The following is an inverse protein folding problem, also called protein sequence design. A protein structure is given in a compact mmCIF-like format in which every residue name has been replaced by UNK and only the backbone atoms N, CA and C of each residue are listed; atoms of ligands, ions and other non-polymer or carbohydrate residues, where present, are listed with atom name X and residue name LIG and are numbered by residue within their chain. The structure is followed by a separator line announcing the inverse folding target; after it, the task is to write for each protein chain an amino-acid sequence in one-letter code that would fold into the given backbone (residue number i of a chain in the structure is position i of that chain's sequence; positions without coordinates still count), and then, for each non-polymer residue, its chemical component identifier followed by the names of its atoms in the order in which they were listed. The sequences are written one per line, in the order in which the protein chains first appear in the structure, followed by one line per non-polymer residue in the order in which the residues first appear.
data_IF_748963924026
#
_entry.id   IF_748963924026
#
_cell.length_a   1.000
_cell.length_b   1.000
_cell.length_c   1.000
_cell.angle_alpha   90.00
_cell.angle_beta   90.00
_cell.angle_gamma   90.00
#
_symmetry.space_group_name_H-M   'P 1'
#
loop_
_entity.id
_entity.type
_entity.pdbx_description
1 polymer ?
#
# COMPACT_ATOMS: atom_id res chain seq x y z
N UNK A 1 -19.08 -6.76 13.48
CA UNK A 1 -18.45 -6.85 12.47
C UNK A 1 -19.16 -5.80 11.53
N UNK A 2 -18.29 -4.71 10.83
CA UNK A 2 -19.24 -3.73 9.65
C UNK A 2 -18.68 -4.58 8.33
N UNK A 3 -17.76 -5.21 7.94
CA UNK A 3 -17.60 -6.32 6.68
C UNK A 3 -19.06 -6.61 5.99
N UNK A 4 -18.81 -6.60 4.90
CA UNK A 4 -20.09 -7.51 4.38
C UNK A 4 -21.32 -6.47 4.35
N UNK A 5 -21.50 -5.52 4.92
CA UNK A 5 -23.19 -4.73 4.88
C UNK A 5 -22.81 -3.79 3.73
N UNK A 6 -22.00 -3.57 2.77
CA UNK A 6 -22.31 -2.80 1.95
C UNK A 6 -23.31 -3.16 0.97
N UNK A 7 -22.96 -2.76 -0.29
CA UNK A 7 -23.74 -3.44 -1.38
C UNK A 7 -23.19 -2.18 -2.75
N UNK A 8 -22.46 -3.27 -3.68
CA UNK A 8 -22.03 -2.02 -5.18
C UNK A 8 -22.82 -0.88 -5.15
N UNK A 9 -24.54 -0.43 -5.03
CA UNK A 9 -25.37 0.40 -5.68
C UNK A 9 -25.43 1.34 -4.11
N UNK A 10 -25.00 1.08 -2.75
CA UNK A 10 -24.85 1.40 -1.89
C UNK A 10 -24.02 1.03 -0.65
N UNK A 11 -22.77 1.47 -0.80
CA UNK A 11 -21.22 1.70 -0.32
C UNK A 11 -21.56 1.86 0.94
N UNK A 12 -21.00 1.14 2.10
CA UNK A 12 -21.03 1.43 3.46
C UNK A 12 -18.82 1.35 4.14
N UNK A 13 -18.98 2.23 4.62
CA UNK A 13 -17.83 2.73 4.95
C UNK A 13 -16.81 1.73 6.06
N UNK A 14 -16.21 0.94 5.81
CA UNK A 14 -15.41 -0.30 6.44
C UNK A 14 -14.98 -0.02 7.83
N UNK A 15 -13.98 1.20 7.37
CA UNK A 15 -12.61 1.92 8.33
C UNK A 15 -12.21 2.75 7.75
N UNK A 16 -11.36 3.51 8.18
CA UNK A 16 -10.51 4.03 7.56
C UNK A 16 -8.46 4.63 7.97
N UNK A 17 -7.92 4.45 7.74
CA UNK A 17 -6.13 4.62 8.27
C UNK A 17 -5.61 5.65 7.42
N UNK A 18 -5.19 6.89 8.39
CA UNK A 18 -5.07 7.40 7.77
C UNK A 18 -3.53 8.02 7.11
N UNK A 19 -2.86 7.60 6.06
CA UNK A 19 -1.58 8.53 5.77
C UNK A 19 -1.45 9.42 5.88
N UNK A 20 -0.38 9.63 7.22
CA UNK A 20 0.25 10.53 7.76
C UNK A 20 1.28 11.38 6.84
N UNK A 21 1.98 10.67 6.01
CA UNK A 21 3.16 11.62 5.37
C UNK A 21 2.41 11.68 3.68
N UNK A 22 1.55 11.30 3.50
CA UNK A 22 1.20 12.17 2.15
C UNK A 22 2.30 11.24 0.93
N UNK A 23 2.39 10.36 1.17
CA UNK A 23 3.53 9.04 0.37
C UNK A 23 2.35 8.31 -0.56
N UNK A 24 1.16 7.45 0.28
CA UNK A 24 0.71 6.27 -0.38
C UNK A 24 0.49 6.95 -1.80
N UNK A 25 0.56 5.76 -3.02
CA UNK A 25 0.53 5.62 -4.04
C UNK A 25 -0.87 4.65 -4.55
N UNK A 26 -0.48 3.34 -3.93
CA UNK A 26 -1.75 2.34 -3.67
C UNK A 26 -2.02 1.86 -2.59
N UNK A 27 -3.71 1.20 -2.48
CA UNK A 27 -3.65 0.63 -1.63
C UNK A 27 -4.55 -1.12 -1.89
N UNK A 28 -4.45 -1.89 -1.67
CA UNK A 28 -4.85 -3.08 -1.83
C UNK A 28 -5.33 -4.47 -0.48
N UNK A 29 -6.60 -4.43 -0.87
CA UNK A 29 -6.90 -5.51 0.16
C UNK A 29 -6.21 -6.80 0.39
N UNK A 30 -5.81 -7.64 1.43
CA UNK A 30 -5.38 -8.63 1.52
C UNK A 30 -5.72 -9.29 2.90
N UNK A 31 -5.96 -10.67 2.49
CA UNK A 31 -6.56 -11.96 3.86
C UNK A 31 -5.43 -12.83 3.90
N UNK A 32 -5.17 -12.91 4.72
CA UNK A 32 -4.18 -14.10 4.71
C UNK A 32 -4.65 -15.45 4.83
N UNK A 33 -3.81 -16.67 4.47
CA UNK A 33 -4.26 -18.06 4.27
C UNK A 33 -4.11 -18.20 5.68
N UNK A 34 -2.80 -18.59 5.79
CA UNK A 34 -2.22 -19.21 6.60
C UNK A 34 -2.52 -18.46 8.35
N UNK A 35 -3.20 -17.08 8.58
CA UNK A 35 -3.77 -16.87 9.87
C UNK A 35 -4.84 -16.22 9.78
N UNK A 36 -5.73 -15.96 8.59
CA UNK A 36 -7.13 -15.89 8.67
C UNK A 36 -7.48 -14.29 9.28
N UNK A 37 -6.13 -13.30 9.39
CA UNK A 37 -5.80 -11.67 9.32
C UNK A 37 -6.25 -11.04 8.30
N UNK A 38 -7.08 -9.91 8.13
CA UNK A 38 -7.43 -9.13 7.09
C UNK A 38 -6.73 -7.69 7.36
N UNK A 39 -5.56 -7.35 6.05
CA UNK A 39 -4.62 -6.60 5.89
C UNK A 39 -5.15 -5.32 4.82
N UNK A 40 -4.95 -4.46 4.79
CA UNK A 40 -4.71 -3.34 3.50
C UNK A 40 -3.07 -3.18 3.60
N UNK A 41 -2.92 -3.47 2.03
CA UNK A 41 -1.57 -2.88 2.02
C UNK A 41 -1.15 -2.12 1.39
N UNK A 42 -0.54 -0.78 1.57
CA UNK A 42 -0.53 0.32 0.95
C UNK A 42 1.02 0.16 0.91
N UNK A 43 1.08 1.17 -0.73
CA UNK A 43 2.28 1.08 -1.31
C UNK A 43 2.33 2.75 -1.15
N UNK A 44 3.82 2.91 -0.71
CA UNK A 44 4.54 4.47 -0.85
C UNK A 44 5.00 4.95 -2.32
N UNK A 45 4.78 5.92 -3.07
CA UNK A 45 5.77 6.55 -4.01
C UNK A 45 5.97 7.70 -3.73
N UNK A 46 7.31 8.38 -3.31
CA UNK A 46 7.89 9.41 -3.19
C UNK A 46 8.88 9.83 -4.07
N UNK A 47 8.85 10.92 -4.82
CA UNK A 47 10.00 11.37 -5.51
C UNK A 47 10.85 12.76 -4.69
N UNK A 48 11.46 12.27 -4.22
CA UNK A 48 12.12 13.27 -3.27
C UNK A 48 12.80 14.43 -4.00
N UNK A 49 13.07 14.18 -5.23
CA UNK A 49 13.71 15.28 -5.93
C UNK A 49 13.08 16.27 -7.25
N UNK A 50 11.37 15.73 -6.79
CA UNK A 50 10.54 15.93 -7.48
C UNK A 50 9.77 15.15 -8.66
N UNK A 51 9.55 15.22 -9.71
CA UNK A 51 8.56 14.78 -10.75
C UNK A 51 9.30 15.22 -12.16
N UNK A 52 10.55 16.56 -12.05
CA UNK A 52 10.90 17.29 -13.55
C UNK A 52 11.12 15.83 -14.45
N UNK A 53 12.43 15.24 -13.75
CA UNK A 53 13.07 14.08 -14.37
C UNK A 53 12.29 13.41 -14.98
N UNK A 54 11.12 12.86 -14.18
CA UNK A 54 10.12 11.96 -14.68
C UNK A 54 9.70 12.53 -15.95
N UNK A 55 9.15 13.99 -15.83
CA UNK A 55 8.23 14.78 -17.60
C UNK A 55 9.25 14.50 -18.19
N UNK A 56 10.24 15.01 -17.85
CA UNK A 56 11.59 15.27 -18.75
C UNK A 56 12.57 13.82 -19.35
N UNK A 57 11.63 12.39 -19.03
CA UNK A 57 11.94 11.34 -19.66
C UNK A 57 13.99 11.17 -18.83
N UNK A 58 14.13 11.81 -18.34
CA UNK A 58 15.23 11.51 -17.54
C UNK A 58 15.19 10.69 -15.83
N UNK A 59 16.32 9.51 -15.89
CA UNK A 59 16.65 9.05 -14.20
C UNK A 59 15.88 9.94 -13.23
N UNK A 60 14.57 9.12 -12.74
CA UNK A 60 13.82 9.86 -11.83
C UNK A 60 14.56 8.99 -10.46
N UNK A 61 13.79 9.48 -9.30
CA UNK A 61 14.79 8.61 -7.79
C UNK A 61 13.74 8.24 -6.67
N UNK A 62 12.17 7.84 -7.44
CA UNK A 62 11.28 7.37 -6.11
C UNK A 62 11.63 6.70 -5.10
N UNK A 63 11.04 6.91 -3.68
CA UNK A 63 11.21 6.29 -2.92
C UNK A 63 9.96 5.52 -2.12
N UNK A 64 9.95 4.99 -1.65
CA UNK A 64 8.99 3.87 -1.19
C UNK A 64 9.55 2.35 -0.40
N UNK A 65 7.71 1.55 -0.64
CA UNK A 65 8.06 0.61 0.05
C UNK A 65 6.39 0.14 0.45
N UNK A 66 5.92 -0.89 1.41
CA UNK A 66 4.71 -1.36 1.69
C UNK A 66 4.53 -1.12 3.12
N UNK A 67 3.16 -0.70 3.74
CA UNK A 67 2.92 -0.71 4.80
C UNK A 67 1.61 -1.67 5.00
N UNK A 68 1.86 -2.39 6.03
CA UNK A 68 0.69 -3.48 6.62
C UNK A 68 -0.18 -3.10 7.80
N UNK A 69 -1.53 -2.76 7.15
CA UNK A 69 -2.29 -2.27 8.15
C UNK A 69 -3.59 -3.22 8.27
N UNK A 70 -3.49 -3.58 9.46
CA UNK A 70 -4.52 -4.79 10.42
C UNK A 70 -5.54 -3.92 10.41
N UNK A 71 -6.62 -4.69 9.82
CA UNK A 71 -8.00 -4.57 9.87
C UNK A 71 -8.82 -5.20 10.13
N UNK A 72 -8.70 -6.30 11.11
CA UNK A 72 -9.24 -7.45 11.56
C UNK A 72 -10.27 -6.77 12.90
N UNK A 73 -10.25 -5.51 13.59
CA UNK A 73 -10.96 -4.31 13.88
C UNK A 73 -10.91 -3.12 12.66
N UNK A 74 -12.15 -2.95 11.86
CA UNK A 74 -12.12 -1.75 11.45
C UNK A 74 -12.08 -0.59 12.22
N UNK A 75 -12.53 -0.86 13.43
CA UNK A 75 -13.05 0.80 13.97
C UNK A 75 -11.67 0.94 14.61
N UNK A 76 -10.44 0.26 14.78
CA UNK A 76 -9.29 0.54 15.56
C UNK A 76 -8.38 0.11 14.74
N UNK A 77 -8.24 0.07 12.91
CA UNK A 77 -7.10 -0.46 12.51
C UNK A 77 -5.56 0.04 12.26
N UNK A 78 -4.74 -0.81 13.04
CA UNK A 78 -3.17 -0.63 13.06
C UNK A 78 -2.01 -0.80 12.15
N UNK A 79 -1.15 -0.02 12.04
CA UNK A 79 -0.08 -0.70 11.47
C UNK A 79 1.01 -1.61 11.88
N UNK A 80 0.99 -2.96 11.47
CA UNK A 80 1.76 -4.08 12.19
C UNK A 80 3.13 -3.90 11.55
N UNK A 81 3.17 -3.95 10.12
CA UNK A 81 5.04 -3.53 9.76
C UNK A 81 4.69 -2.95 8.21
N UNK A 82 6.04 -3.00 8.26
CA UNK A 82 6.43 -1.85 6.75
C UNK A 82 7.82 -2.57 6.76
N UNK A 83 7.55 -2.79 5.11
CA UNK A 83 9.01 -2.96 4.27
C UNK A 83 9.25 -1.53 3.67
N UNK A 84 10.59 -0.96 4.08
CA UNK A 84 11.15 -0.20 3.22
C UNK A 84 12.13 -0.33 2.42
N UNK A 85 11.79 0.15 1.21
CA UNK A 85 12.69 -0.09 0.11
C UNK A 85 14.18 1.47 -0.38
N UNK A 86 14.71 1.39 0.18
CA UNK A 86 15.61 2.98 -0.21
C UNK A 86 15.69 3.27 -1.41
N UNK A 87 16.27 2.62 -1.89
CA UNK A 87 16.78 2.64 -3.64
C UNK A 87 15.12 2.93 -4.81
N UNK A 88 14.08 2.54 -4.00
CA UNK A 88 12.81 2.53 -5.39
C UNK A 88 11.50 3.14 -4.52
N UNK A 89 10.97 3.72 -5.16
CA UNK A 89 9.51 3.77 -4.91
C UNK A 89 8.25 2.22 -5.20
N UNK A 90 7.63 1.98 -4.55
CA UNK A 90 6.62 1.05 -4.90
C UNK A 90 5.63 1.66 -6.01
N UNK A 91 5.11 0.90 -6.96
CA UNK A 91 4.23 1.28 -8.15
C UNK A 91 3.12 0.46 -7.95
N UNK A 92 3.01 -0.97 -7.80
CA UNK A 92 1.97 -1.27 -8.27
C UNK A 92 2.36 -2.70 -6.85
N UNK A 93 1.12 -3.31 -7.24
CA UNK A 93 1.63 -5.06 -5.99
C UNK A 93 0.08 -6.00 -5.92
N UNK A 94 0.36 -7.31 -6.08
CA UNK A 94 -0.02 -8.21 -5.96
C UNK A 94 -0.40 -9.28 -5.15
N UNK A 95 -1.27 -9.66 -4.28
CA UNK A 95 -0.90 -11.09 -3.15
C UNK A 95 -1.24 -12.30 -4.16
N UNK A 96 -0.50 -13.44 -3.97
CA UNK A 96 -0.93 -14.26 -4.14
C UNK A 96 -0.47 -15.88 -3.08
N UNK A 97 -1.89 -16.17 -2.52
CA UNK A 97 -2.02 -16.53 -1.18
C UNK A 97 -1.12 -15.98 0.06
N UNK A 98 -0.14 -16.09 0.50
CA UNK A 98 0.54 -15.49 1.56
C UNK A 98 1.58 -14.58 0.96
N UNK A 99 2.03 -14.77 -0.58
CA UNK A 99 3.54 -13.66 -1.34
C UNK A 99 2.42 -12.59 -1.97
N UNK A 100 3.40 -11.92 -1.24
CA UNK A 100 3.24 -10.25 -1.69
C UNK A 100 4.37 -10.12 -3.32
N UNK A 101 3.81 -9.99 -4.13
CA UNK A 101 4.52 -9.45 -5.52
C UNK A 101 4.41 -8.25 -5.76
N UNK A 102 5.80 -7.89 -5.38
CA UNK A 102 5.70 -6.23 -5.39
C UNK A 102 6.41 -5.77 -6.64
N UNK A 103 6.35 -5.28 -7.17
CA UNK A 103 6.49 -4.01 -8.32
C UNK A 103 7.40 -3.04 -8.26
N UNK A 104 8.14 -2.49 -8.42
CA UNK A 104 9.04 -1.09 -7.56
C UNK A 104 9.38 -0.50 -9.48
N UNK A 105 9.34 0.86 -8.79
CA UNK A 105 9.77 1.78 -10.01
C UNK A 105 11.51 2.13 -9.32
N UNK A 106 11.82 1.75 -10.60
CA UNK A 106 13.68 1.53 -10.63
C UNK A 106 14.52 1.02 -9.26
N UNK A 107 14.54 -0.23 -8.73
CA UNK A 107 15.66 -0.49 -8.16
C UNK A 107 16.09 -0.84 -8.89
N UNK A 108 18.18 -0.01 -8.87
CA UNK A 108 19.52 -0.51 -9.70
C UNK A 108 20.36 0.38 -9.30
N UNK A 109 21.19 0.46 -8.37
CA UNK A 109 22.84 1.06 -9.01
C UNK A 109 23.00 0.83 -10.24
#
# INVERSE_FOLDING_TARGET
MKAGKGKPSNPVKLGSYPDRKGRNHSAFPFLSQSTGDFFIIAGDEVFPNGLENLINNRPSSPRGGFHFINFNDPDNPKEDAVYIVPEAGSHNQWVYGDILLAAFYQGWH
#
